data_IF_900208853228
#
_entry.id   IF_900208853228
#
_cell.length_a   1.000
_cell.length_b   1.000
_cell.length_c   1.000
_cell.angle_alpha   90.00
_cell.angle_beta   90.00
_cell.angle_gamma   90.00
#
_symmetry.space_group_name_H-M   'P 1'
#
loop_
_entity.id
_entity.type
_entity.pdbx_description
1 polymer ?
#
# COMPACT_ATOMS: atom_id res chain seq x y z
N UNK A 1 37.05 -23.05 2.19
CA UNK A 1 35.85 -22.80 3.29
C UNK A 1 35.49 -21.08 3.57
N UNK A 2 37.11 -20.26 3.59
CA UNK A 2 36.99 -18.86 3.76
C UNK A 2 36.34 -17.85 2.54
N UNK A 3 36.51 -18.68 0.76
CA UNK A 3 35.32 -18.18 0.09
C UNK A 3 34.20 -18.27 0.02
N UNK A 4 33.46 -19.44 0.18
CA UNK A 4 31.72 -19.56 0.60
C UNK A 4 31.46 -18.45 1.26
N UNK A 5 32.15 -18.61 2.12
CA UNK A 5 31.55 -16.90 3.32
C UNK A 5 31.56 -15.75 2.39
N UNK A 6 32.53 -15.33 2.00
CA UNK A 6 32.55 -14.07 1.07
C UNK A 6 31.34 -13.94 -0.07
N UNK A 7 31.19 -14.90 -0.69
CA UNK A 7 30.10 -15.13 -1.94
C UNK A 7 28.75 -15.23 -1.33
N UNK A 8 28.58 -15.62 0.21
CA UNK A 8 26.85 -15.49 0.65
C UNK A 8 26.95 -14.46 1.10
N UNK A 9 27.81 -13.42 1.42
CA UNK A 9 27.60 -11.77 1.69
C UNK A 9 27.30 -10.95 0.27
N UNK A 10 27.91 -11.24 -0.63
CA UNK A 10 27.67 -10.09 -1.59
C UNK A 10 26.60 -10.37 -2.39
N UNK A 11 25.92 -11.97 -2.05
CA UNK A 11 24.39 -12.29 -2.59
C UNK A 11 23.23 -11.56 -1.81
N UNK A 12 23.54 -11.88 -0.33
CA UNK A 12 22.75 -11.13 0.79
C UNK A 12 22.13 -9.83 0.40
N UNK A 13 23.56 -8.99 0.20
CA UNK A 13 23.53 -7.56 0.18
C UNK A 13 22.81 -7.57 -1.14
N UNK A 14 23.27 -8.23 -2.22
CA UNK A 14 22.38 -7.56 -3.43
C UNK A 14 20.98 -7.72 -3.34
N UNK A 15 20.94 -8.92 -2.88
CA UNK A 15 19.40 -9.10 -2.37
C UNK A 15 19.04 -7.83 -1.27
N UNK A 16 19.42 -7.71 -0.50
CA UNK A 16 19.06 -6.97 0.48
C UNK A 16 18.64 -5.19 -0.30
N UNK A 17 19.46 -4.66 -1.23
CA UNK A 17 19.26 -4.07 -1.97
C UNK A 17 18.01 -4.28 -2.63
N UNK A 18 17.74 -4.98 -3.58
CA UNK A 18 16.41 -5.65 -4.27
C UNK A 18 15.46 -5.03 -3.83
N UNK A 19 15.11 -6.13 -2.67
CA UNK A 19 14.10 -5.91 -1.93
C UNK A 19 13.71 -4.41 -1.33
N UNK A 20 14.64 -4.26 -0.82
CA UNK A 20 14.25 -2.56 -0.23
C UNK A 20 14.25 -1.68 -1.48
N UNK A 21 14.60 -1.78 -2.90
CA UNK A 21 14.01 -1.18 -4.11
C UNK A 21 12.51 -1.24 -4.41
N UNK A 22 12.07 -2.43 -4.24
CA UNK A 22 10.90 -3.17 -4.46
C UNK A 22 10.57 -2.71 -3.62
N UNK A 23 10.50 -2.32 -2.24
CA UNK A 23 9.66 -1.85 -1.08
C UNK A 23 9.65 -0.78 -1.06
N UNK A 24 10.67 0.28 -1.49
CA UNK A 24 10.49 1.54 -1.73
C UNK A 24 9.36 2.24 -2.97
N UNK A 25 9.20 1.25 -3.63
CA UNK A 25 8.54 0.92 -5.29
C UNK A 25 7.08 0.62 -4.72
N UNK A 26 6.16 0.13 -3.79
CA UNK A 26 5.62 -0.62 -3.14
C UNK A 26 4.49 -0.13 -2.25
N UNK A 27 5.63 1.00 -1.81
CA UNK A 27 5.24 1.57 0.00
C UNK A 27 5.09 2.91 -1.08
N UNK A 28 4.90 3.51 -1.79
CA UNK A 28 4.47 4.55 -2.23
C UNK A 28 3.06 5.30 -2.16
N UNK A 29 2.92 6.27 -1.75
CA UNK A 29 1.93 6.47 -1.50
C UNK A 29 0.63 6.77 -2.15
N UNK A 30 1.03 6.34 -3.58
CA UNK A 30 -0.07 6.21 -4.74
C UNK A 30 -0.48 4.69 -4.65
N UNK A 31 0.45 3.92 -3.98
CA UNK A 31 0.38 2.07 -4.33
C UNK A 31 -0.47 2.44 -2.99
N UNK A 32 -0.31 2.77 -2.21
CA UNK A 32 -0.79 2.85 -0.66
C UNK A 32 -2.08 3.02 -0.71
N UNK A 33 -2.13 4.30 -1.81
CA UNK A 33 -3.91 5.07 -2.25
C UNK A 33 -4.62 3.67 -2.66
N UNK A 34 -4.07 2.91 -3.54
CA UNK A 34 -4.82 2.26 -4.54
C UNK A 34 -5.00 1.07 -3.48
N UNK A 35 -4.26 0.69 -2.18
CA UNK A 35 -4.75 -0.47 -1.66
C UNK A 35 -5.94 -0.07 -0.55
N UNK A 36 -5.70 1.52 0.05
CA UNK A 36 -6.25 2.40 0.85
C UNK A 36 -8.07 2.63 0.66
N UNK A 37 -7.63 2.89 -0.78
CA UNK A 37 -9.21 2.85 -1.49
C UNK A 37 -9.93 1.82 -1.76
N UNK A 38 -9.34 0.84 -1.56
CA UNK A 38 -10.17 -0.61 -1.76
C UNK A 38 -11.25 -0.90 -1.52
N UNK A 39 -12.42 -1.48 -1.42
CA UNK A 39 -13.98 -1.89 -0.82
C UNK A 39 -13.28 -3.25 0.65
N UNK A 40 -12.53 -3.77 0.10
CA UNK A 40 -11.86 -4.55 0.89
C UNK A 40 -11.52 -4.09 2.20
N UNK A 41 -10.36 -3.30 1.97
CA UNK A 41 -9.70 -2.28 3.38
C UNK A 41 -10.66 -1.60 3.74
N UNK A 42 -11.78 -0.47 3.19
CA UNK A 42 -12.62 -0.12 3.71
C UNK A 42 -13.81 -0.84 4.93
N UNK A 43 -13.94 -2.04 4.55
CA UNK A 43 -14.92 -2.52 5.72
C UNK A 43 -14.37 -3.66 6.16
N UNK A 44 -13.03 -3.97 6.23
CA UNK A 44 -12.60 -4.42 7.23
C UNK A 44 -11.71 -3.34 8.44
N UNK A 45 -12.45 -2.50 8.13
CA UNK A 45 -11.87 -1.21 9.47
C UNK A 45 -13.26 -1.29 10.55
N UNK A 46 -14.40 -2.19 10.03
CA UNK A 46 -15.04 -2.76 11.19
C UNK A 46 -15.47 -4.15 11.46
N UNK A 47 -14.18 -5.28 10.99
CA UNK A 47 -13.92 -5.75 11.22
C UNK A 47 -13.45 -5.88 13.07
N UNK A 48 -12.96 -5.08 13.53
CA UNK A 48 -12.46 -5.42 14.85
C UNK A 48 -13.41 -5.30 16.08
N UNK A 49 -14.49 -4.91 15.01
CA UNK A 49 -15.83 -4.65 16.19
C UNK A 49 -16.22 -6.24 15.93
N UNK A 50 -16.16 -6.63 14.96
CA UNK A 50 -16.92 -8.32 14.19
C UNK A 50 -15.82 -9.47 15.65
N UNK A 51 -14.89 -8.69 15.07
CA UNK A 51 -13.79 -9.67 16.22
C UNK A 51 -14.24 -10.02 17.10
N UNK A 52 -14.50 -8.54 18.01
CA UNK A 52 -14.45 -8.85 19.74
C UNK A 52 -16.29 -9.67 19.38
N UNK A 53 -16.94 -9.45 18.63
CA UNK A 53 -18.25 -10.14 18.52
C UNK A 53 -18.09 -11.79 18.39
N UNK A 54 -17.17 -11.50 17.64
CA UNK A 54 -16.73 -13.50 16.96
C UNK A 54 -15.88 -13.77 18.44
N UNK A 55 -15.02 -12.80 19.12
CA UNK A 55 -14.63 -13.75 20.48
C UNK A 55 -15.60 -13.97 21.39
N UNK A 56 -16.39 -13.30 21.65
CA UNK A 56 -17.58 -13.04 23.06
C UNK A 56 -18.62 -14.14 22.56
N UNK A 57 -19.20 -14.14 21.11
CA UNK A 57 -19.75 -15.14 21.22
C UNK A 57 -19.54 -16.80 21.39
N UNK A 58 -19.67 -17.81 22.28
CA UNK A 58 -19.44 -18.78 22.42
C UNK A 58 -20.84 -19.58 21.13
N UNK A 59 -21.59 -18.97 20.86
CA UNK A 59 -22.84 -19.86 19.39
C UNK A 59 -21.70 -20.20 17.90
N UNK A 60 -20.94 -18.40 18.01
CA UNK A 60 -20.31 -18.47 16.74
C UNK A 60 -18.49 -19.28 16.92
N UNK A 61 -18.49 -19.88 18.01
CA UNK A 61 -17.25 -20.33 18.04
C UNK A 61 -17.61 -21.85 17.53
N UNK A 62 -18.46 -22.28 18.16
CA UNK A 62 -19.51 -24.01 17.30
C UNK A 62 -19.54 -23.81 16.00
N UNK A 63 -20.04 -23.00 14.76
CA UNK A 63 -20.40 -22.35 13.93
C UNK A 63 -18.70 -22.43 12.83
N UNK A 64 -17.89 -22.11 13.65
CA UNK A 64 -16.47 -21.61 13.04
C UNK A 64 -15.46 -22.79 12.91
N UNK A 65 -15.59 -23.74 14.60
CA UNK A 65 -14.87 -25.01 14.26
C UNK A 65 -15.64 -25.89 14.17
N UNK A 66 -16.58 -25.66 12.66
CA UNK A 66 -17.14 -26.92 12.07
C UNK A 66 -15.94 -28.29 12.05
N UNK A 67 -16.04 -29.63 12.53
CA UNK A 67 -15.33 -30.10 12.90
C UNK A 67 -14.52 -31.12 11.49
N UNK A 68 -13.89 -30.11 11.19
CA UNK A 68 -12.41 -30.39 10.42
C UNK A 68 -10.91 -30.39 10.80
N UNK A 69 -11.48 -31.12 11.89
CA UNK A 69 -9.51 -31.49 13.05
C UNK A 69 -9.20 -32.84 12.39
N UNK A 70 -9.12 -33.16 10.57
CA UNK A 70 -8.79 -34.24 10.05
C UNK A 70 -7.81 -33.88 9.16
N UNK A 71 -7.28 -32.69 8.90
CA UNK A 71 -5.83 -32.24 7.43
C UNK A 71 -4.90 -31.50 8.21
N UNK A 72 -3.97 -32.00 7.79
CA UNK A 72 -2.84 -30.94 7.80
C UNK A 72 -1.68 -30.49 9.01
N UNK A 73 -2.84 -30.14 10.01
CA UNK A 73 -2.34 -28.98 11.01
C UNK A 73 -2.85 -29.70 11.91
N UNK A 74 -2.91 -30.81 12.51
CA UNK A 74 -3.82 -31.43 13.32
C UNK A 74 -2.89 -31.08 14.95
N UNK A 75 -1.47 -30.61 14.09
CA UNK A 75 -0.49 -30.02 15.82
C UNK A 75 -1.12 -28.39 16.52
N UNK A 76 -2.20 -27.61 15.32
CA UNK A 76 -2.52 -26.52 15.92
C UNK A 76 -3.93 -26.32 16.86
N UNK A 77 -3.98 -25.32 17.46
CA UNK A 77 -5.51 -25.76 18.60
C UNK A 77 -6.41 -25.29 17.10
N UNK A 78 -7.77 -25.55 17.42
CA UNK A 78 -8.83 -25.36 16.70
C UNK A 78 -9.18 -23.82 16.55
N UNK A 79 -9.10 -23.08 17.33
CA UNK A 79 -9.19 -21.47 16.58
C UNK A 79 -7.94 -20.81 16.55
N UNK A 80 -6.55 -21.44 15.73
CA UNK A 80 -5.83 -20.17 15.17
C UNK A 80 -6.43 -19.65 13.96
N UNK A 81 -7.42 -20.40 13.52
CA UNK A 81 -8.10 -19.37 12.23
C UNK A 81 -8.64 -17.86 12.49
N UNK A 82 -9.05 -18.40 13.85
CA UNK A 82 -10.01 -17.06 14.24
C UNK A 82 -9.10 -16.18 14.91
N UNK A 83 -7.66 -16.57 15.47
CA UNK A 83 -7.18 -15.48 15.86
C UNK A 83 -6.28 -14.69 14.48
N UNK A 84 -5.82 -15.65 13.82
CA UNK A 84 -5.35 -15.02 12.48
C UNK A 84 -6.78 -14.22 11.39
N UNK A 85 -8.06 -14.85 11.36
CA UNK A 85 -8.49 -13.95 10.92
C UNK A 85 -8.77 -12.24 11.78
N UNK A 86 -9.00 -12.53 13.17
CA UNK A 86 -8.55 -11.21 14.43
C UNK A 86 -7.24 -10.36 14.16
N UNK A 87 -6.66 -11.27 13.95
CA UNK A 87 -4.92 -10.72 13.84
C UNK A 87 -4.95 -9.45 12.66
N UNK A 88 -5.33 -10.26 11.66
CA UNK A 88 -5.01 -9.62 10.49
C UNK A 88 -6.14 -8.42 10.19
N UNK A 89 -7.47 -8.48 10.39
CA UNK A 89 -8.58 -7.70 9.99
C UNK A 89 -7.83 -6.55 11.20
N UNK A 90 -7.65 -6.61 11.93
CA UNK A 90 -6.74 -5.41 13.17
C UNK A 90 -5.77 -4.64 12.75
N UNK A 91 -4.73 -5.63 12.10
CA UNK A 91 -3.70 -4.94 11.77
C UNK A 91 -4.22 -3.66 10.10
N UNK A 92 -5.29 -4.74 9.52
CA UNK A 92 -5.87 -3.61 8.72
C UNK A 92 -6.59 -2.65 8.86
N UNK A 93 -7.25 -2.60 10.09
CA UNK A 93 -7.46 -1.36 10.72
C UNK A 93 -7.41 -0.21 10.45
N UNK A 94 -5.46 -0.83 11.37
CA UNK A 94 -4.45 -0.07 11.77
C UNK A 94 -4.08 1.15 11.16
N UNK A 95 -3.19 0.07 9.70
CA UNK A 95 -3.17 0.42 8.79
C UNK A 95 -3.91 1.81 7.94
N UNK A 96 -5.55 1.51 7.96
CA UNK A 96 -6.17 2.24 7.39
C UNK A 96 -6.30 3.33 8.12
N UNK A 97 -6.40 3.54 9.37
CA UNK A 97 -6.52 4.50 10.01
C UNK A 97 -4.60 5.40 10.00
N UNK A 98 -4.03 4.75 9.97
CA UNK A 98 -2.65 5.72 9.88
C UNK A 98 -2.61 6.67 8.19
N UNK A 99 -2.82 5.57 7.40
CA UNK A 99 -3.03 5.53 5.61
C UNK A 99 -4.53 6.91 5.74
N UNK A 100 -5.07 7.26 6.41
CA UNK A 100 -6.45 7.88 6.44
C UNK A 100 -6.11 9.13 7.12
N UNK A 101 -5.09 9.27 8.20
CA UNK A 101 -4.53 10.12 8.96
C UNK A 101 -3.38 11.02 8.64
N UNK A 102 -2.49 10.15 8.06
CA UNK A 102 -0.95 10.58 7.05
C UNK A 102 -1.44 11.40 6.09
N UNK A 103 -1.86 10.11 4.92
CA UNK A 103 -2.32 10.44 3.92
C UNK A 103 -2.67 11.75 3.42
N UNK A 104 -1.82 12.51 2.08
CA UNK A 104 -2.11 13.52 1.62
C UNK A 104 -3.49 13.38 1.40
N UNK A 105 -4.73 14.66 1.68
CA UNK A 105 -6.20 14.71 1.09
C UNK A 105 -5.70 14.13 -0.79
N UNK A 106 -5.05 14.83 -1.62
CA UNK A 106 -5.10 14.78 -2.73
C UNK A 106 -4.19 12.87 -3.46
N UNK A 107 -4.19 12.13 -2.56
CA UNK A 107 -3.79 11.03 -3.11
C UNK A 107 -5.24 9.95 -2.80
N UNK A 108 -5.78 10.59 -1.93
CA UNK A 108 -7.21 10.20 -1.88
C UNK A 108 -8.54 10.73 -2.74
N UNK A 109 -8.09 11.28 -3.65
CA UNK A 109 -9.28 11.76 -4.34
C UNK A 109 -8.78 11.51 -5.78
N UNK A 110 -7.10 11.75 -6.16
CA UNK A 110 -6.80 11.65 -7.06
C UNK A 110 -6.01 9.83 -7.19
N UNK A 111 -6.73 8.72 -8.13
CA UNK A 111 -5.61 7.43 -7.81
C UNK A 111 -4.09 7.77 -8.76
N UNK A 112 -4.03 8.65 -9.95
CA UNK A 112 -3.23 8.92 -10.46
C UNK A 112 -3.19 10.68 -10.76
N UNK A 113 -1.41 11.05 -11.23
CA UNK A 113 -1.06 12.48 -10.99
C UNK A 113 -1.89 12.80 -11.79
N UNK A 114 -1.98 11.56 -13.37
CA UNK A 114 -2.78 12.30 -14.84
C UNK A 114 -3.85 13.17 -14.62
N UNK A 115 -4.82 12.33 -13.86
CA UNK A 115 -6.33 12.77 -13.28
C UNK A 115 -6.31 13.96 -12.61
N UNK A 116 -5.08 14.33 -11.34
CA UNK A 116 -5.20 15.05 -10.58
C UNK A 116 -5.14 16.47 -11.84
N UNK A 117 -3.72 16.23 -12.83
CA UNK A 117 -3.43 17.29 -13.27
C UNK A 117 -4.38 17.85 -14.56
N UNK A 118 -4.90 17.06 -15.25
CA UNK A 118 -6.20 16.93 -15.92
C UNK A 118 -7.17 18.33 -15.26
N UNK A 119 -7.49 17.70 -13.74
CA UNK A 119 -8.76 18.48 -12.80
C UNK A 119 -7.87 20.16 -12.54
N UNK A 120 -6.93 19.71 -12.45
CA UNK A 120 -6.43 20.95 -11.76
C UNK A 120 -6.01 22.31 -12.79
N UNK A 121 -5.24 21.42 -13.86
CA UNK A 121 -4.65 22.74 -15.06
C UNK A 121 -5.37 23.45 -15.59
N UNK A 122 -7.04 23.32 -15.94
CA UNK A 122 -7.41 24.23 -16.71
C UNK A 122 -7.84 25.09 -15.38
N UNK A 123 -7.78 25.46 -14.37
CA UNK A 123 -8.10 26.18 -13.18
C UNK A 123 -7.03 26.92 -12.77
N UNK A 124 -6.08 26.30 -12.44
CA UNK A 124 -4.33 26.97 -12.47
C UNK A 124 -4.36 28.22 -13.58
N UNK A 125 -4.77 27.42 -14.82
CA UNK A 125 -4.67 28.36 -16.29
C UNK A 125 -5.17 29.53 -15.75
N UNK A 126 -6.45 29.70 -16.04
CA UNK A 126 -7.47 30.54 -15.80
C UNK A 126 -7.04 31.93 -14.82
N UNK A 127 -6.28 31.15 -13.85
CA UNK A 127 -5.84 31.98 -12.65
C UNK A 127 -5.22 32.70 -13.23
N UNK A 128 -3.99 32.22 -14.04
CA UNK A 128 -3.06 32.82 -14.17
C UNK A 128 -1.71 32.05 -13.36
N UNK A 129 -2.01 31.18 -12.75
CA UNK A 129 -1.55 30.89 -11.57
C UNK A 129 -0.05 30.20 -11.79
N UNK A 130 0.32 29.84 -12.85
CA UNK A 130 1.52 29.30 -13.67
C UNK A 130 3.18 29.56 -12.70
N UNK A 131 3.79 31.08 -12.35
CA UNK A 131 4.40 31.32 -11.45
C UNK A 131 4.20 30.81 -9.99
N UNK A 132 3.35 30.69 -9.58
CA UNK A 132 2.88 30.38 -8.41
C UNK A 132 3.04 28.95 -8.26
N UNK A 133 2.47 27.94 -9.03
CA UNK A 133 2.66 26.78 -9.10
C UNK A 133 4.30 26.41 -9.38
N UNK A 134 4.90 27.05 -10.05
CA UNK A 134 6.38 27.03 -10.14
C UNK A 134 7.37 26.97 -9.10
N UNK A 135 6.79 28.00 -8.37
CA UNK A 135 7.74 28.75 -6.95
C UNK A 135 7.64 27.35 -5.91
N UNK A 136 6.08 27.16 -5.81
CA UNK A 136 5.53 26.05 -4.82
C UNK A 136 6.30 24.75 -5.48
N UNK A 137 6.62 24.65 -6.64
CA UNK A 137 7.31 22.87 -6.97
C UNK A 137 8.97 23.31 -6.47
N UNK A 138 9.59 24.27 -6.66
CA UNK A 138 10.86 24.97 -6.52
C UNK A 138 11.00 24.63 -4.99
N UNK A 139 9.96 25.21 -4.07
CA UNK A 139 9.97 25.12 -2.95
C UNK A 139 9.91 23.88 -2.03
N UNK A 140 9.17 22.66 -2.68
CA UNK A 140 9.11 21.49 -2.82
C UNK A 140 10.24 20.89 -3.21
N UNK A 141 10.72 20.80 -4.17
CA UNK A 141 12.36 20.29 -4.04
C UNK A 141 13.86 20.84 -3.44
N UNK A 142 13.37 22.01 -2.96
CA UNK A 142 14.66 22.69 -1.72
C UNK A 142 14.25 22.22 -0.67
N UNK A 143 12.70 21.61 -0.23
CA UNK A 143 12.60 20.75 0.86
C UNK A 143 12.77 19.26 0.93
N UNK A 144 13.23 18.96 -0.11
CA UNK A 144 13.21 17.92 -0.27
C UNK A 144 14.78 16.97 0.56
N UNK A 145 14.46 15.46 1.23
CA UNK A 145 15.83 15.70 2.08
C UNK A 145 16.73 14.44 1.09
N UNK A 146 17.84 14.64 1.65
CA UNK A 146 19.27 13.55 0.51
C UNK A 146 18.37 12.49 0.52
N UNK A 147 17.94 11.71 0.87
CA UNK A 147 17.77 10.43 1.06
C UNK A 147 16.23 10.23 -0.23
N UNK A 148 15.70 11.17 -0.03
CA UNK A 148 13.97 11.22 -0.72
C UNK A 148 14.66 12.01 -2.29
N UNK A 149 15.97 12.90 -2.48
CA UNK A 149 16.00 13.20 -3.16
C UNK A 149 17.00 11.96 -4.41
N UNK A 150 17.59 10.66 -3.44
CA UNK A 150 18.05 9.55 -4.27
C UNK A 150 17.35 8.70 -4.21
N UNK A 151 15.76 8.99 -3.74
CA UNK A 151 14.60 7.77 -4.49
C UNK A 151 14.29 8.65 -6.08
N UNK A 152 13.88 10.34 -5.35
CA UNK A 152 13.62 10.91 -6.66
C UNK A 152 14.45 11.21 -7.79
N UNK A 153 14.54 9.88 -8.78
CA UNK A 153 15.44 9.89 -9.68
C UNK A 153 14.84 10.69 -11.07
N UNK A 154 14.14 12.17 -10.76
CA UNK A 154 13.33 12.38 -11.74
C UNK A 154 14.39 14.18 -11.65
N UNK A 155 14.58 13.82 -12.78
CA UNK A 155 15.39 15.54 -13.02
C UNK A 155 15.00 16.84 -12.44
N UNK A 156 15.46 17.46 -12.32
CA UNK A 156 14.94 19.09 -11.63
C UNK A 156 14.16 19.40 -12.90
N UNK A 157 12.80 20.08 -12.86
CA UNK A 157 12.17 20.36 -14.03
C UNK A 157 11.83 21.99 -13.76
N UNK A 158 12.77 22.63 -14.96
CA UNK A 158 12.43 23.93 -14.62
C UNK A 158 11.62 24.18 -15.43
N UNK A 159 10.55 25.34 -15.53
CA UNK A 159 9.36 25.38 -16.28
C UNK A 159 9.57 26.39 -17.02
N UNK A 160 9.77 26.36 -18.36
CA UNK A 160 9.43 27.44 -19.44
C UNK A 160 8.31 28.65 -18.91
N UNK A 161 8.82 29.34 -18.59
CA UNK A 161 7.36 30.84 -18.56
C UNK A 161 6.90 31.40 -19.66
N UNK A 162 7.50 31.03 -21.00
CA UNK A 162 7.08 31.67 -22.03
C UNK A 162 6.94 30.72 -23.11
N UNK A 163 5.76 31.28 -23.91
CA UNK A 163 4.73 30.44 -24.82
C UNK A 163 3.40 30.69 -24.94
N UNK A 164 2.79 30.26 -25.89
CA UNK A 164 1.14 30.22 -25.79
C UNK A 164 0.44 29.56 -25.05
N UNK A 165 -1.13 29.73 -24.89
CA UNK A 165 -1.57 29.29 -23.57
C UNK A 165 -1.45 27.13 -23.64
N UNK A 166 -1.66 26.53 -24.80
CA UNK A 166 -0.96 25.34 -25.16
C UNK A 166 -0.13 24.94 -24.33
N UNK A 167 1.01 25.24 -24.44
CA UNK A 167 2.43 24.99 -24.14
C UNK A 167 2.26 25.31 -22.27
N UNK A 168 2.02 26.33 -22.37
CA UNK A 168 1.98 26.98 -21.03
C UNK A 168 0.60 25.90 -19.72
N UNK A 169 -0.58 25.26 -20.28
CA UNK A 169 -1.16 24.76 -20.52
C UNK A 169 0.07 23.14 -19.40
N UNK A 170 0.39 22.89 -20.54
CA UNK A 170 1.21 21.48 -20.63
C UNK A 170 2.34 21.27 -19.82
N UNK A 171 3.17 22.67 -19.59
CA UNK A 171 4.07 22.90 -18.16
C UNK A 171 3.36 23.08 -17.42
N UNK A 172 2.04 23.72 -17.10
CA UNK A 172 1.19 22.85 -15.78
C UNK A 172 1.16 21.56 -15.40
N UNK A 173 0.45 20.96 -16.16
CA UNK A 173 0.05 20.02 -16.10
C UNK A 173 1.37 19.16 -15.45
N UNK A 174 2.72 19.54 -16.39
CA UNK A 174 4.13 18.52 -15.71
C UNK A 174 4.35 19.12 -14.32
N UNK A 175 4.45 20.28 -14.13
CA UNK A 175 4.56 20.81 -12.62
C UNK A 175 3.63 20.16 -11.02
N UNK A 176 2.46 20.49 -12.14
CA UNK A 176 1.56 19.36 -11.00
C UNK A 176 1.49 17.80 -11.08
N UNK A 177 1.99 17.05 -12.20
CA UNK A 177 2.30 16.09 -11.59
C UNK A 177 3.71 15.49 -11.10
N UNK A 178 4.87 16.24 -11.02
CA UNK A 178 5.80 16.55 -10.46
C UNK A 178 5.70 16.85 -8.95
N UNK A 179 5.25 17.80 -8.92
CA UNK A 179 4.43 17.77 -7.48
C UNK A 179 3.78 16.70 -6.55
N UNK A 180 3.18 16.37 -7.32
CA UNK A 180 2.31 14.92 -6.99
C UNK A 180 2.67 13.65 -6.16
N UNK A 181 4.40 13.82 -7.53
CA UNK A 181 5.68 12.95 -7.66
C UNK A 181 6.59 12.93 -5.96
N UNK A 182 6.87 14.20 -6.12
CA UNK A 182 7.49 14.50 -5.26
C UNK A 182 6.74 14.36 -3.51
N UNK A 183 5.79 14.62 -3.80
CA UNK A 183 4.94 14.35 -2.72
C UNK A 183 4.20 12.69 -2.21
N UNK A 184 4.77 12.06 -3.24
CA UNK A 184 4.56 10.60 -3.01
C UNK A 184 5.88 10.11 -2.75
N UNK A 185 7.10 10.76 -2.44
CA UNK A 185 8.24 10.00 -1.84
C UNK A 185 8.50 10.72 -0.40
N UNK A 186 7.46 11.78 -0.07
CA UNK A 186 7.84 11.79 1.25
C UNK A 186 7.33 10.72 2.83
N UNK A 187 8.30 10.82 3.45
CA UNK A 187 8.09 10.19 4.65
C UNK A 187 8.30 8.60 4.50
N UNK A 188 9.36 8.61 4.10
CA UNK A 188 9.29 6.99 3.38
C UNK A 188 9.14 6.31 4.41
N UNK A 189 9.72 6.07 5.85
CA UNK A 189 9.88 5.17 7.26
C UNK A 189 8.14 5.20 7.58
N UNK A 190 7.42 6.37 7.38
CA UNK A 190 5.91 5.60 7.65
C UNK A 190 5.44 5.06 6.25
N UNK A 191 5.60 5.91 5.37
CA UNK A 191 4.89 4.83 4.00
C UNK A 191 5.41 3.07 4.06
N UNK A 192 6.53 2.79 4.57
CA UNK A 192 7.15 1.50 4.86
C UNK A 192 6.35 0.86 5.61
N UNK A 193 6.23 1.39 6.70
CA UNK A 193 5.30 0.95 8.20
C UNK A 193 4.20 1.01 8.12
N UNK A 194 3.12 1.88 7.19
CA UNK A 194 1.84 1.43 6.65
C UNK A 194 1.72 0.29 5.47
N UNK A 195 2.97 0.27 4.89
CA UNK A 195 3.04 -0.63 3.70
C UNK A 195 2.96 -1.86 4.43
N UNK A 196 3.98 -2.13 5.68
CA UNK A 196 4.33 -3.42 6.55
C UNK A 196 2.98 -4.05 6.57
N UNK A 197 2.35 -2.99 7.92
CA UNK A 197 0.78 -3.10 8.40
C UNK A 197 0.24 -4.01 7.27
N UNK A 198 0.22 -3.62 6.07
CA UNK A 198 -0.99 -3.75 5.03
C UNK A 198 -0.55 -5.42 5.11
N UNK A 199 0.41 -5.36 4.68
CA UNK A 199 1.27 -6.80 3.81
C UNK A 199 0.91 -7.92 5.20
N UNK A 200 1.33 -7.51 6.12
CA UNK A 200 0.73 -8.63 7.29
C UNK A 200 -0.46 -8.47 7.41
N UNK A 201 -0.99 -7.82 7.87
CA UNK A 201 -2.79 -8.01 7.67
C UNK A 201 -3.49 -8.96 6.59
N UNK A 202 -3.16 -8.61 5.52
CA UNK A 202 -3.42 -9.33 4.19
C UNK A 202 -2.79 -10.58 4.36
N UNK A 203 -1.89 -11.11 4.43
CA UNK A 203 -1.14 -12.19 4.53
C UNK A 203 -1.76 -13.38 5.80
N UNK A 204 -2.07 -12.28 7.13
CA UNK A 204 -2.58 -13.50 8.25
C UNK A 204 -3.95 -13.57 7.56
N UNK A 205 -4.81 -12.78 7.22
CA UNK A 205 -6.18 -13.26 6.25
C UNK A 205 -6.38 -14.16 5.07
N UNK A 206 -5.01 -14.18 4.22
CA UNK A 206 -4.74 -15.30 3.50
C UNK A 206 -4.77 -16.47 3.57
N UNK A 207 -3.84 -16.51 4.28
CA UNK A 207 -3.19 -17.69 4.96
C UNK A 207 -4.39 -18.80 4.85
N UNK A 208 -5.71 -18.77 6.10
CA UNK A 208 -6.64 -19.46 6.91
C UNK A 208 -7.65 -19.66 5.27
N UNK A 209 -7.91 -18.33 4.82
CA UNK A 209 -8.57 -18.60 3.39
C UNK A 209 -8.30 -19.29 2.78
N UNK A 210 -6.86 -19.55 2.16
CA UNK A 210 -5.76 -20.40 1.11
C UNK A 210 -6.25 -21.61 1.85
N UNK A 211 -6.31 -22.05 2.99
CA UNK A 211 -6.42 -23.42 3.77
C UNK A 211 -7.87 -23.97 3.72
N UNK A 212 -8.54 -23.18 3.45
CA UNK A 212 -10.21 -23.29 3.61
C UNK A 212 -10.69 -23.89 2.29
N UNK A 213 -10.08 -22.91 1.08
CA UNK A 213 -10.31 -23.34 -0.27
C UNK A 213 -9.65 -24.22 -0.34
N UNK A 214 -8.22 -25.02 -0.09
CA UNK A 214 -7.67 -26.58 -0.64
C UNK A 214 -8.36 -27.40 0.35
N UNK A 215 -8.63 -27.40 1.35
CA UNK A 215 -9.70 -28.16 2.50
C UNK A 215 -11.42 -28.57 1.19
N UNK A 216 -12.23 -27.09 0.57
CA UNK A 216 -13.45 -27.79 0.15
C UNK A 216 -12.67 -28.47 -1.33
N UNK A 217 -11.72 -27.80 -1.77
CA UNK A 217 -11.76 -28.37 -2.78
C UNK A 217 -11.06 -29.85 -2.72
N UNK A 218 -10.29 -30.71 -1.87
CA UNK A 218 -9.83 -31.89 -1.52
C UNK A 218 -11.30 -32.57 -1.23
N UNK A 219 -12.19 -32.29 -1.20
CA UNK A 219 -13.38 -32.90 -0.14
C UNK A 219 -14.40 -32.95 -1.43
N UNK A 220 -14.02 -32.07 -2.43
CA UNK A 220 -14.94 -32.17 -3.35
C UNK A 220 -14.78 -33.34 -4.82
N UNK A 221 -12.95 -33.08 -4.98
CA UNK A 221 -12.49 -33.66 -4.98
C UNK A 221 -12.62 -35.59 -5.14
N UNK A 222 -12.45 -35.60 -3.70
CA UNK A 222 -12.76 -37.19 -3.11
C UNK A 222 -13.98 -37.79 -3.23
N UNK A 223 -15.20 -36.74 -3.66
CA UNK A 223 -16.81 -36.90 -3.98
C UNK A 223 -16.83 -37.63 -5.62
N UNK A 224 -15.88 -37.09 -6.09
CA UNK A 224 -15.92 -37.06 -8.18
C UNK A 224 -15.57 -38.26 -8.45
N UNK A 225 -14.49 -38.46 -7.16
CA UNK A 225 -13.49 -40.13 -7.74
C UNK A 225 -14.20 -41.47 -7.14
N UNK A 226 -15.14 -41.48 -6.33
CA UNK A 226 -16.06 -42.17 -5.48
C UNK A 226 -17.54 -42.66 -6.38
#
# INVERSE_FOLDING_TARGET
>A
MFWALSDWWTTLREWAIILRDWLEQHSRWIELASLGNSNLVKTAVLMPAFGYMLLLNDNVHQYITIKYDGWLLHFLPSTWRIWLLFYGSFFLSIATLLFSYFCHPDFKRCATPYQKSESESEHVLRMGGLPGVADELRQEYARLSEREEQIFTLKAFEPALTGDDVARLKTISKCLIYRYLIRSVRRPGLRLFIYLLFRIGLILIAIPAIFTFLQVSAIAAKRILL
#
